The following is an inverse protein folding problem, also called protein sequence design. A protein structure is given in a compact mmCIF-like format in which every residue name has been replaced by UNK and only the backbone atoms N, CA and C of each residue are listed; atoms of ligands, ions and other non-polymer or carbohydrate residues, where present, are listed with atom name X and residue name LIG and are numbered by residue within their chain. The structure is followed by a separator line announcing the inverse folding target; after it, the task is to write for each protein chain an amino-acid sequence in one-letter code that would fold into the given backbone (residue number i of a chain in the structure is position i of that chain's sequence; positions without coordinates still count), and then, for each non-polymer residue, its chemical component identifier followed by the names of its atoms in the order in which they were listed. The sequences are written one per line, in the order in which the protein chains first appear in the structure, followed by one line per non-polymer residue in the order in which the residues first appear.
data_IF_508334493081
#
_entry.id   IF_508334493081
#
_cell.length_a   1.000
_cell.length_b   1.000
_cell.length_c   1.000
_cell.angle_alpha   90.00
_cell.angle_beta   90.00
_cell.angle_gamma   90.00
#
_symmetry.space_group_name_H-M   'P 1'
#
loop_
_entity.id
_entity.type
_entity.pdbx_description
1 polymer ?
#
# COMPACT_ATOMS: atom_id res chain seq x y z
N UNK A 1 11.41 9.33 -9.63
CA UNK A 1 10.45 8.78 -9.49
C UNK A 1 10.30 7.15 -10.55
N UNK A 2 11.21 6.40 -9.86
CA UNK A 2 11.63 5.59 -11.44
C UNK A 2 10.62 3.88 -11.45
N UNK A 3 9.50 4.14 -11.01
CA UNK A 3 8.45 3.14 -10.80
C UNK A 3 7.16 3.30 -11.45
N UNK A 4 7.04 3.88 -12.07
CA UNK A 4 5.70 4.87 -12.60
C UNK A 4 4.39 4.40 -12.13
N UNK A 5 4.42 4.58 -10.92
CA UNK A 5 2.94 4.49 -9.74
C UNK A 5 2.50 6.13 -9.73
N UNK A 6 1.50 6.00 -9.94
CA UNK A 6 0.60 6.87 -9.61
C UNK A 6 -0.17 7.08 -8.78
N UNK A 7 0.13 7.52 -7.67
CA UNK A 7 -0.79 7.83 -5.88
C UNK A 7 -1.76 8.71 -6.31
N UNK A 8 -2.61 7.78 -6.08
CA UNK A 8 -3.92 8.35 -5.69
C UNK A 8 -4.63 8.87 -4.70
N UNK A 9 -4.24 7.96 -3.95
CA UNK A 9 -4.33 8.65 -2.20
C UNK A 9 -3.62 8.09 -1.45
N UNK A 10 -3.27 9.61 -0.29
CA UNK A 10 -2.79 8.93 1.02
C UNK A 10 -3.17 9.52 2.12
N UNK A 11 -3.02 8.96 3.22
CA UNK A 11 -3.58 9.06 4.67
C UNK A 11 -2.35 8.45 5.94
N UNK A 12 -2.12 9.15 6.59
CA UNK A 12 -1.15 9.22 7.77
C UNK A 12 -2.56 8.89 8.73
N UNK A 13 -1.57 7.93 9.30
CA UNK A 13 -2.98 7.19 10.39
C UNK A 13 -2.10 6.08 11.74
N UNK A 14 -2.43 6.55 12.96
CA UNK A 14 -1.99 6.33 14.31
C UNK A 14 -3.01 5.05 14.56
N UNK A 15 -3.12 3.93 14.74
CA UNK A 15 -4.05 2.87 14.76
C UNK A 15 -3.83 2.40 16.74
N UNK A 16 -4.99 2.52 17.11
CA UNK A 16 -4.99 1.59 18.25
C UNK A 16 -4.95 0.36 18.22
N UNK A 17 -4.97 -0.88 18.89
CA UNK A 17 -5.27 -1.95 19.51
C UNK A 17 -6.17 -2.43 18.60
N UNK A 18 -7.06 -1.81 18.97
CA UNK A 18 -8.39 -2.33 18.18
C UNK A 18 -8.22 -1.90 16.51
N UNK A 19 -8.14 -0.95 16.53
CA UNK A 19 -8.53 -0.76 14.82
C UNK A 19 -7.25 -1.94 14.21
N UNK A 20 -6.40 -2.16 14.98
CA UNK A 20 -5.80 -3.56 14.44
C UNK A 20 -6.29 -4.64 14.48
N UNK A 21 -6.77 -5.23 15.40
CA UNK A 21 -7.69 -6.25 15.91
C UNK A 21 -8.79 -6.47 15.05
N UNK A 22 -9.56 -5.11 14.67
CA UNK A 22 -11.02 -4.93 13.64
C UNK A 22 -10.54 -5.30 12.00
N UNK A 23 -8.95 -5.06 11.34
CA UNK A 23 -8.70 -5.29 10.52
C UNK A 23 -8.13 -6.40 10.03
N UNK A 24 -7.74 -6.91 11.09
CA UNK A 24 -6.94 -8.55 11.25
C UNK A 24 -7.84 -9.76 11.38
N UNK A 25 -9.31 -8.84 11.64
CA UNK A 25 -10.36 -9.97 12.26
C UNK A 25 -10.57 -11.27 11.51
N UNK A 26 -10.24 -11.53 10.09
CA UNK A 26 -9.83 -12.60 9.41
C UNK A 26 -8.73 -13.58 10.51
N UNK A 27 -7.73 -13.22 10.25
CA UNK A 27 -6.52 -13.99 11.01
C UNK A 27 -6.83 -14.31 12.33
N UNK A 28 -7.59 -13.68 13.17
CA UNK A 28 -7.88 -14.54 14.47
C UNK A 28 -7.68 -15.78 14.92
N UNK A 29 -7.13 -16.44 15.75
CA UNK A 29 -6.53 -17.71 15.95
C UNK A 29 -5.55 -18.37 15.78
N UNK A 30 -4.80 -17.35 14.25
CA UNK A 30 -3.63 -17.95 13.82
C UNK A 30 -2.35 -17.54 14.97
N UNK A 31 -1.82 -17.88 14.80
CA UNK A 31 -0.29 -18.01 15.96
C UNK A 31 0.33 -16.60 15.60
N UNK A 32 0.37 -16.23 14.19
CA UNK A 32 0.88 -14.73 13.88
C UNK A 32 -0.15 -13.56 14.30
N UNK A 33 -0.97 -13.98 14.46
CA UNK A 33 -2.13 -12.43 14.70
C UNK A 33 -1.60 -11.49 15.41
N UNK A 34 -1.79 -12.01 16.96
CA UNK A 34 -1.42 -11.20 17.99
C UNK A 34 -0.10 -10.21 17.80
N UNK A 35 1.21 -10.97 16.75
CA UNK A 35 1.94 -10.49 16.32
C UNK A 35 1.88 -8.78 15.27
N UNK A 36 0.60 -9.28 14.17
CA UNK A 36 0.12 -8.21 13.36
C UNK A 36 -0.46 -7.67 14.21
N UNK A 37 -0.90 -7.01 15.11
CA UNK A 37 -2.31 -6.66 16.21
C UNK A 37 -1.33 -5.56 16.92
N UNK A 38 0.09 -6.28 17.18
CA UNK A 38 1.06 -5.30 17.54
C UNK A 38 1.97 -4.13 17.12
N UNK A 39 2.23 -5.17 15.77
CA UNK A 39 3.31 -4.34 14.62
C UNK A 39 1.97 -2.97 14.61
N UNK A 40 0.90 -2.96 13.82
CA UNK A 40 0.30 -2.34 13.23
C UNK A 40 -0.31 -1.00 14.37
N UNK A 41 -0.14 -1.44 15.32
CA UNK A 41 -0.53 -0.13 16.72
C UNK A 41 0.94 -0.09 17.54
N UNK A 42 1.94 -0.40 17.20
CA UNK A 42 3.43 -0.01 17.46
C UNK A 42 3.45 1.68 16.97
N UNK A 43 3.06 2.38 16.24
CA UNK A 43 3.31 3.42 15.77
C UNK A 43 2.75 4.03 14.77
N UNK A 44 3.14 5.36 14.00
CA UNK A 44 2.42 5.79 13.55
C UNK A 44 2.94 5.33 11.49
N UNK A 45 1.79 5.17 11.08
CA UNK A 45 1.78 4.41 9.42
C UNK A 45 1.22 5.30 7.88
N UNK A 46 2.02 5.41 7.04
CA UNK A 46 1.01 5.79 6.14
C UNK A 46 0.71 5.09 5.14
N UNK A 47 -0.68 4.87 5.15
CA UNK A 47 -1.59 4.01 4.06
C UNK A 47 -1.41 5.01 2.40
N UNK A 48 -1.04 4.35 1.27
CA UNK A 48 -1.22 4.74 -0.12
C UNK A 48 -2.01 4.00 -0.96
N UNK A 49 -2.72 4.38 -1.34
CA UNK A 49 -3.55 3.96 -2.74
C UNK A 49 -2.69 4.32 -4.10
N UNK A 50 -2.00 3.41 -4.58
CA UNK A 50 -1.68 3.05 -5.85
C UNK A 50 -1.88 2.65 -7.11
N UNK A 51 -1.75 3.24 -8.28
CA UNK A 51 -2.54 2.65 -9.33
C UNK A 51 -0.97 2.79 -10.61
N UNK A 52 -1.28 1.59 -11.19
CA UNK A 52 -0.22 1.24 -12.17
C UNK A 52 -0.88 -0.04 -12.90
N UNK A 53 -0.78 -0.01 -14.48
CA UNK A 53 -0.54 -1.28 -15.19
C UNK A 53 -0.05 -2.16 -14.10
N UNK A 54 -0.72 -3.42 -14.15
CA UNK A 54 0.08 -4.72 -12.94
C UNK A 54 0.47 -4.04 -11.73
N UNK A 55 -0.12 -3.28 -11.10
CA UNK A 55 0.13 -1.98 -9.94
C UNK A 55 0.29 -3.19 -8.97
N UNK A 56 -0.23 -4.50 -8.51
CA UNK A 56 0.03 -5.50 -7.04
C UNK A 56 1.18 -6.02 -7.83
N UNK A 57 1.40 -6.80 -8.58
CA UNK A 57 2.52 -7.55 -8.99
C UNK A 57 3.88 -6.65 -9.10
N UNK A 58 4.18 -5.51 -9.57
CA UNK A 58 5.02 -4.82 -9.66
C UNK A 58 5.19 -4.13 -7.81
N UNK A 59 4.35 -4.07 -7.12
CA UNK A 59 4.39 -3.56 -5.73
C UNK A 59 5.12 -4.53 -4.78
N UNK A 60 4.66 -5.73 -5.37
CA UNK A 60 5.37 -7.05 -4.86
C UNK A 60 6.36 -7.07 -5.01
N UNK A 61 7.03 -6.93 -6.12
CA UNK A 61 8.60 -7.31 -6.62
C UNK A 61 9.32 -6.28 -5.92
N UNK A 62 8.80 -4.81 -6.02
CA UNK A 62 9.45 -3.75 -5.20
C UNK A 62 10.07 -4.02 -3.70
N UNK A 63 8.73 -4.26 -3.44
CA UNK A 63 9.02 -4.88 -1.63
C UNK A 63 9.83 -6.03 -1.36
N UNK A 64 9.96 -7.08 -2.20
CA UNK A 64 10.51 -8.45 -2.60
C UNK A 64 9.94 -9.41 -1.54
N UNK A 65 10.63 -10.59 -1.49
CA UNK A 65 10.60 -11.52 -0.55
C UNK A 65 10.21 -10.93 0.99
N UNK A 66 8.97 -11.91 1.79
CA UNK A 66 8.52 -11.34 2.86
C UNK A 66 9.67 -11.43 3.80
N UNK A 67 10.47 -12.66 3.58
CA UNK A 67 11.24 -12.69 4.98
C UNK A 67 12.58 -12.09 4.35
N UNK A 68 12.67 -11.36 5.72
CA UNK A 68 13.89 -10.55 5.11
C UNK A 68 15.05 -10.85 4.69
N UNK A 69 15.67 -12.16 5.87
CA UNK A 69 16.73 -12.92 4.96
C UNK A 69 16.85 -13.17 3.53
N UNK A 70 15.63 -13.57 3.14
CA UNK A 70 15.56 -14.15 1.72
C UNK A 70 15.48 -12.73 0.85
N UNK A 71 15.03 -11.87 1.28
CA UNK A 71 14.89 -10.72 0.21
C UNK A 71 16.52 -9.81 0.43
N UNK A 72 16.90 -9.95 1.45
CA UNK A 72 18.61 -9.49 1.26
C UNK A 72 19.69 -10.37 0.55
N UNK A 73 18.92 -11.55 0.30
CA UNK A 73 19.89 -12.70 -0.58
C UNK A 73 19.47 -12.66 -1.82
N UNK A 74 18.16 -12.87 -2.58
CA UNK A 74 17.41 -12.59 -3.88
C UNK A 74 17.48 -11.26 -4.22
N UNK A 75 16.46 -10.27 -3.92
CA UNK A 75 16.78 -9.01 -4.12
C UNK A 75 16.91 -8.13 -3.37
N UNK A 76 18.51 -7.85 -3.02
CA UNK A 76 19.53 -6.72 -2.27
C UNK A 76 18.98 -5.49 -2.34
N UNK A 77 18.12 -5.18 -3.20
CA UNK A 77 17.93 -3.61 -3.65
C UNK A 77 16.28 -3.77 -3.76
N UNK A 78 15.23 -4.56 -3.22
CA UNK A 78 14.23 -4.33 -2.69
C UNK A 78 14.13 -3.73 -1.42
N UNK A 79 12.61 -2.97 -1.11
CA UNK A 79 12.90 -2.30 0.09
C UNK A 79 12.74 -3.29 1.31
N UNK A 80 12.89 -4.62 0.92
CA UNK A 80 12.81 -5.25 2.60
C UNK A 80 14.10 -5.87 2.05
N UNK A 81 14.60 -5.68 1.26
CA UNK A 81 16.30 -6.36 1.35
C UNK A 81 17.11 -5.20 2.25
N UNK A 82 16.79 -3.99 1.55
CA UNK A 82 17.64 -2.69 2.05
C UNK A 82 17.35 -2.14 3.79
N UNK A 83 16.02 -1.94 4.08
CA UNK A 83 15.11 -1.96 5.03
C UNK A 83 14.85 -2.50 5.94
N UNK A 84 14.30 -3.88 5.50
CA UNK A 84 13.74 -5.15 6.31
C UNK A 84 14.49 -5.39 8.11
N UNK A 85 14.10 -5.16 8.79
CA UNK A 85 14.97 -5.60 10.35
C UNK A 85 14.16 -7.12 10.86
N UNK A 86 13.45 -7.64 10.91
CA UNK A 86 12.79 -8.95 11.03
C UNK A 86 11.82 -9.16 10.08
N UNK A 87 11.13 -10.56 9.58
CA UNK A 87 9.99 -10.89 9.33
C UNK A 87 8.95 -10.15 9.62
N UNK A 88 8.56 -9.38 10.84
CA UNK A 88 7.48 -8.83 10.92
C UNK A 88 7.71 -7.20 11.31
N UNK A 89 8.90 -7.17 11.37
CA UNK A 89 9.06 -5.60 10.93
C UNK A 89 10.46 -5.52 9.54
N UNK A 90 8.82 -5.75 8.45
CA UNK A 90 9.91 -5.85 7.08
C UNK A 90 9.26 -4.48 6.14
N UNK A 91 9.43 -3.60 7.12
CA UNK A 91 9.12 -1.94 5.82
C UNK A 91 7.56 -1.83 5.51
N UNK A 92 7.18 -2.78 4.78
CA UNK A 92 6.23 -2.40 4.02
C UNK A 92 4.93 -3.62 3.66
N UNK A 93 3.88 -3.18 3.72
CA UNK A 93 2.42 -4.01 3.32
C UNK A 93 2.30 -3.84 1.62
N UNK A 94 1.49 -4.91 1.24
CA UNK A 94 0.89 -4.84 -0.17
C UNK A 94 0.09 -5.61 0.18
N UNK A 95 -1.07 -5.79 -0.78
CA UNK A 95 -1.88 -6.43 -1.39
C UNK A 95 -1.60 -7.39 -2.01
N UNK A 96 -2.23 -8.68 -1.97
CA UNK A 96 -1.55 -10.05 -2.92
C UNK A 96 -2.82 -10.29 -4.00
N UNK A 97 -3.82 -10.08 -4.13
CA UNK A 97 -4.80 -10.46 -5.08
C UNK A 97 -5.26 -8.57 -5.19
N UNK A 98 -6.25 -8.68 -6.47
CA UNK A 98 -7.04 -7.72 -6.66
C UNK A 98 -8.48 -7.89 -5.30
N UNK A 99 -8.90 -9.12 -5.11
CA UNK A 99 -10.20 -9.21 -3.87
C UNK A 99 -9.32 -8.54 -2.80
N UNK A 100 -7.76 -8.80 -2.51
CA UNK A 100 -7.75 -8.28 -1.13
C UNK A 100 -7.57 -6.54 -1.60
N UNK A 101 -6.81 -6.13 -2.40
CA UNK A 101 -6.72 -4.74 -2.83
C UNK A 101 -8.05 -3.88 -2.37
N UNK A 102 -9.16 -4.64 -3.33
CA UNK A 102 -10.54 -4.44 -2.73
C UNK A 102 -10.69 -4.00 -1.53
N UNK A 103 -10.60 -4.88 -0.26
CA UNK A 103 -10.99 -4.41 0.85
C UNK A 103 -10.74 -4.08 1.46
N UNK A 104 -9.15 -4.03 1.38
CA UNK A 104 -7.79 -3.06 1.99
C UNK A 104 -8.12 -1.31 1.62
N UNK A 105 -8.64 -1.20 -0.04
CA UNK A 105 -9.21 0.03 -0.19
C UNK A 105 -10.13 0.60 0.45
N UNK A 106 -11.19 -0.45 0.66
CA UNK A 106 -12.21 -0.11 1.57
C UNK A 106 -12.00 0.16 2.70
N UNK A 107 -10.98 -0.46 3.41
CA UNK A 107 -10.99 -0.51 4.61
C UNK A 107 -10.24 0.92 5.16
N UNK A 108 -9.60 1.39 4.30
CA UNK A 108 -8.60 2.51 4.60
C UNK A 108 -8.58 3.54 4.10
N UNK A 109 -10.03 3.90 2.76
CA UNK A 109 -10.40 4.58 2.38
C UNK A 109 -12.14 4.72 2.15
N UNK A 110 -12.51 4.45 3.36
CA UNK A 110 -14.05 4.19 3.23
C UNK A 110 -15.01 5.22 2.08
N UNK A 111 -14.38 5.94 2.12
CA UNK A 111 -15.29 7.15 1.12
C UNK A 111 -14.09 7.45 -0.34
N UNK A 112 -13.63 6.54 -1.00
CA UNK A 112 -13.14 5.99 -2.50
C UNK A 112 -13.80 4.80 -3.18
N UNK A 113 -14.79 5.68 -3.73
CA UNK A 113 -15.05 4.21 -5.18
C UNK A 113 -13.92 3.94 -6.34
N UNK A 114 -13.87 2.53 -5.80
CA UNK A 114 -12.84 2.13 -7.05
C UNK A 114 -13.68 2.06 -8.24
N UNK A 115 -14.87 2.02 -8.65
CA UNK A 115 -15.23 1.55 -9.93
C UNK A 115 -15.34 2.93 -10.71
N UNK A 116 -15.87 3.92 -9.97
CA UNK A 116 -15.68 5.69 -10.35
C UNK A 116 -14.91 5.68 -10.97
N UNK A 117 -13.90 5.75 -10.01
CA UNK A 117 -12.86 6.31 -10.17
C UNK A 117 -11.88 5.75 -11.52
N UNK A 118 -12.09 4.23 -11.51
CA UNK A 118 -11.35 3.57 -12.89
C UNK A 118 -12.15 3.84 -14.20
N UNK A 119 -13.73 4.39 -13.70
CA UNK A 119 -14.11 4.57 -14.92
C UNK A 119 -14.40 6.36 -15.74
N UNK A 120 -13.61 7.09 -14.57
CA UNK A 120 -13.52 8.65 -14.89
C UNK A 120 -11.81 9.13 -14.87
N UNK A 121 -11.23 8.60 -13.64
CA UNK A 121 -10.37 9.42 -13.60
C UNK A 121 -9.16 8.26 -14.18
N UNK A 122 -9.37 7.05 -13.70
CA UNK A 122 -8.03 6.38 -14.71
C UNK A 122 -7.91 6.46 -16.06
N UNK A 123 -8.27 6.94 -17.03
CA UNK A 123 -8.24 6.93 -18.65
C UNK A 123 -7.79 8.44 -18.55
N UNK A 124 -7.08 9.16 -17.64
CA UNK A 124 -7.26 10.35 -17.64
C UNK A 124 -6.28 10.57 -17.27
N UNK A 125 -5.66 9.30 -15.91
CA UNK A 125 -4.24 9.31 -15.36
C UNK A 125 -3.10 8.76 -16.60
N UNK A 126 -4.00 7.48 -17.34
CA UNK A 126 -3.07 6.92 -18.32
C UNK A 126 -2.82 7.51 -19.38
N UNK A 127 -3.50 9.06 -19.85
CA UNK A 127 -3.45 9.84 -21.03
C UNK A 127 -2.28 10.79 -21.03
N UNK A 128 -1.18 10.61 -19.48
CA UNK A 128 -0.20 11.71 -18.96
C UNK A 128 -0.64 13.24 -18.18
N UNK A 129 -1.83 13.11 -18.39
CA UNK A 129 -2.68 14.90 -17.75
C UNK A 129 -2.66 14.59 -16.12
N UNK A 130 -1.50 14.30 -15.58
CA UNK A 130 -0.96 14.40 -14.34
C UNK A 130 0.12 15.13 -13.53
N UNK A 131 0.14 15.74 -12.54
CA UNK A 131 1.36 16.35 -11.67
C UNK A 131 0.99 15.98 -10.68
N UNK A 132 2.49 15.82 -9.92
CA UNK A 132 2.54 15.35 -8.20
C UNK A 132 2.10 16.90 -7.58
N UNK A 133 1.35 16.30 -6.56
CA UNK A 133 1.07 17.90 -6.26
C UNK A 133 2.09 17.51 -4.39
N UNK A 134 3.08 18.09 -4.50
CA UNK A 134 3.78 18.17 -3.65
C UNK A 134 3.30 18.58 -1.92
N UNK A 135 2.14 18.98 -1.90
CA UNK A 135 1.24 19.71 -0.59
C UNK A 135 0.44 18.57 -0.42
N UNK A 136 -0.17 17.50 -1.02
CA UNK A 136 -1.57 16.90 -1.05
C UNK A 136 -0.17 15.27 -0.96
N UNK A 137 0.50 15.27 -1.63
CA UNK A 137 1.43 14.00 -1.63
C UNK A 137 0.77 12.92 -2.12
N UNK A 138 -0.19 13.77 -3.69
CA UNK A 138 -0.39 12.62 -4.50
C UNK A 138 -0.54 12.87 -6.08
N UNK A 139 -1.06 12.21 -6.93
CA UNK A 139 -0.93 12.48 -8.09
C UNK A 139 -2.50 13.60 -8.63
N UNK A 140 -2.08 14.45 -9.22
CA UNK A 140 -3.93 15.28 -9.42
C UNK A 140 -3.80 15.55 -10.99
N UNK A 141 -4.87 15.61 -11.40
CA UNK A 141 -5.19 15.50 -12.85
C UNK A 141 -4.81 17.46 -12.99
N UNK A 142 -4.40 17.46 -14.45
CA UNK A 142 -3.11 18.94 -14.44
C UNK A 142 -5.27 19.76 -15.06
N UNK A 143 -5.30 20.74 -14.53
CA UNK A 143 -6.21 21.39 -14.61
C UNK A 143 -6.10 21.93 -15.93
N UNK A 144 -6.91 21.66 -17.14
CA UNK A 144 -7.14 22.67 -18.45
C UNK A 144 -7.03 24.03 -17.82
N UNK A 145 -6.07 24.89 -17.93
CA UNK A 145 -6.60 26.21 -18.25
C UNK A 145 -7.27 27.00 -19.47
#
# INVERSE_FOLDING_TARGET
MDNNFVIVKCKDLVWRRQDSERFYAEHSGRFFYQRLVEFMSSGPMRAYLLAREDAIRHWRELMGPTKVFRARYTAPESIRGQFGLTDTRNTTHGSDSIESARREIDFFFPDFCMEEWMDKEEPLFRSGQIHYDDQKQIHTLSTQS
#
